data_IF_518898245000
#
_entry.id   IF_518898245000
#
_cell.length_a   1.000
_cell.length_b   1.000
_cell.length_c   1.000
_cell.angle_alpha   90.00
_cell.angle_beta   90.00
_cell.angle_gamma   90.00
#
_symmetry.space_group_name_H-M   'P 1'
#
loop_
_entity.id
_entity.type
_entity.pdbx_description
1 polymer ?
#
# COMPACT_ATOMS: atom_id res chain seq x y z
N UNK A 1 -61.44 -12.29 61.64
CA UNK A 1 -61.43 -13.02 62.85
C UNK A 1 -60.31 -12.13 64.05
N UNK A 2 -60.84 -11.60 64.84
CA UNK A 2 -61.27 -11.97 65.96
C UNK A 2 -60.70 -12.41 66.95
N UNK A 3 -60.29 -11.64 67.79
CA UNK A 3 -59.15 -11.43 69.14
C UNK A 3 -58.95 -10.87 69.92
N UNK A 4 -60.03 -10.02 70.48
CA UNK A 4 -60.51 -9.10 71.55
C UNK A 4 -59.35 -9.24 72.54
N UNK A 5 -58.09 -8.35 73.00
CA UNK A 5 -58.02 -7.78 74.50
C UNK A 5 -57.47 -6.20 74.29
N UNK A 6 -58.23 -5.25 74.10
CA UNK A 6 -58.30 -3.79 74.09
C UNK A 6 -58.00 -3.81 76.11
N UNK A 7 -56.79 -4.44 76.29
CA UNK A 7 -56.66 -4.06 77.53
C UNK A 7 -56.98 -2.32 77.78
N UNK A 8 -57.52 -1.43 78.16
CA UNK A 8 -57.23 -0.29 78.60
C UNK A 8 -56.21 0.21 80.05
N UNK A 9 -55.21 0.13 78.89
CA UNK A 9 -53.81 0.56 80.02
C UNK A 9 -53.81 2.09 79.37
N UNK A 10 -54.53 2.75 78.33
CA UNK A 10 -54.65 3.93 77.64
C UNK A 10 -54.96 4.23 78.71
N UNK A 11 -56.45 4.23 79.36
CA UNK A 11 -57.47 5.33 80.29
C UNK A 11 -56.72 5.61 81.80
N UNK A 12 -55.66 4.58 82.15
CA UNK A 12 -55.01 4.48 83.78
C UNK A 12 -54.17 5.12 83.57
N UNK A 13 -53.51 5.64 82.63
CA UNK A 13 -52.28 6.48 82.51
C UNK A 13 -52.87 7.84 82.33
N UNK A 14 -53.58 8.74 81.89
CA UNK A 14 -54.03 9.56 81.37
C UNK A 14 -54.74 10.20 82.69
N UNK A 15 -55.28 9.52 83.92
CA UNK A 15 -55.92 9.55 85.18
C UNK A 15 -54.70 10.24 86.27
N UNK A 16 -53.55 9.65 86.14
CA UNK A 16 -52.59 9.93 86.95
C UNK A 16 -51.76 11.31 86.66
N UNK A 17 -51.82 11.68 85.32
CA UNK A 17 -51.29 12.94 85.30
C UNK A 17 -52.11 13.82 85.40
N UNK A 18 -53.52 13.90 85.88
CA UNK A 18 -54.36 14.71 86.41
C UNK A 18 -54.95 15.02 87.92
N UNK A 19 -54.00 14.34 88.73
CA UNK A 19 -53.91 14.70 90.28
C UNK A 19 -55.27 14.70 90.49
N UNK A 20 -55.83 13.17 90.36
CA UNK A 20 -56.77 12.99 90.87
C UNK A 20 -56.75 11.51 91.34
N UNK A 21 -56.60 11.80 92.90
CA UNK A 21 -56.45 10.57 94.20
C UNK A 21 -57.27 9.28 93.83
N UNK A 22 -56.41 8.34 93.57
CA UNK A 22 -56.45 7.03 92.71
C UNK A 22 -57.38 6.10 93.07
N UNK A 23 -57.89 5.98 91.89
CA UNK A 23 -59.52 5.30 92.39
C UNK A 23 -59.18 3.99 93.36
N UNK A 24 -58.19 3.46 93.35
CA UNK A 24 -58.59 2.44 94.40
C UNK A 24 -58.09 2.85 95.70
N UNK A 25 -57.50 3.69 96.16
CA UNK A 25 -57.22 4.40 97.64
C UNK A 25 -58.32 5.03 97.95
N UNK A 26 -59.73 5.32 97.04
CA UNK A 26 -60.63 6.05 97.58
C UNK A 26 -61.45 4.75 98.02
N UNK A 27 -61.67 3.25 96.88
CA UNK A 27 -62.25 2.66 97.22
C UNK A 27 -61.79 1.41 98.50
N UNK A 28 -61.02 1.88 98.78
CA UNK A 28 -59.84 1.27 100.09
C UNK A 28 -60.48 1.76 101.66
N UNK A 29 -61.22 2.84 101.49
CA UNK A 29 -61.40 3.80 102.77
C UNK A 29 -62.80 2.94 103.77
N UNK A 30 -63.65 2.26 102.68
CA UNK A 30 -64.66 1.80 103.51
C UNK A 30 -64.75 -0.18 103.66
N UNK A 31 -63.68 -0.21 103.00
CA UNK A 31 -63.23 -1.86 103.24
C UNK A 31 -61.68 -2.52 103.50
N UNK A 32 -61.31 -1.92 104.35
CA UNK A 32 -59.70 -2.10 104.34
C UNK A 32 -59.62 -1.66 106.00
N UNK A 33 -58.68 -2.45 106.70
CA UNK A 33 -58.63 -1.29 108.34
C UNK A 33 -57.31 -0.43 107.43
N UNK A 34 -57.24 0.29 108.65
CA UNK A 34 -56.50 1.53 108.30
C UNK A 34 -54.81 1.37 108.35
N UNK A 35 -53.94 0.15 108.56
CA UNK A 35 -52.71 -0.42 108.15
C UNK A 35 -52.51 -0.34 106.88
N UNK A 36 -53.17 -1.39 106.43
CA UNK A 36 -53.27 -1.42 104.83
C UNK A 36 -53.42 -0.51 104.51
N UNK A 37 -54.23 0.94 104.76
CA UNK A 37 -54.55 1.60 103.85
C UNK A 37 -53.52 2.61 103.40
N UNK A 38 -52.79 2.75 105.08
CA UNK A 38 -51.74 3.05 105.12
C UNK A 38 -50.65 2.73 104.31
N UNK A 39 -50.02 1.36 104.36
CA UNK A 39 -49.06 0.64 103.70
C UNK A 39 -49.60 0.57 102.01
N UNK A 40 -50.81 0.64 101.66
CA UNK A 40 -51.18 0.89 100.47
C UNK A 40 -51.12 2.40 100.00
N UNK A 41 -51.28 3.46 100.52
CA UNK A 41 -51.24 4.90 100.44
C UNK A 41 -49.40 4.92 99.82
N UNK A 42 -48.59 4.69 101.07
CA UNK A 42 -47.16 4.76 100.71
C UNK A 42 -46.74 4.45 100.17
N UNK A 43 -47.09 2.94 99.18
CA UNK A 43 -46.35 2.20 97.99
C UNK A 43 -47.25 3.45 96.77
N UNK A 44 -48.52 3.45 96.82
CA UNK A 44 -48.73 4.64 95.59
C UNK A 44 -48.04 5.74 95.35
N UNK A 45 -47.83 6.70 96.51
CA UNK A 45 -46.71 7.46 96.63
C UNK A 45 -45.32 7.40 95.94
N UNK A 46 -45.09 6.31 96.64
CA UNK A 46 -43.61 5.42 96.23
C UNK A 46 -43.30 5.19 94.21
N UNK A 47 -44.62 4.76 93.93
CA UNK A 47 -44.58 4.39 92.98
C UNK A 47 -44.76 5.51 91.77
N UNK A 48 -44.81 6.73 92.63
CA UNK A 48 -45.68 8.14 91.75
C UNK A 48 -44.38 8.65 91.56
N UNK A 49 -43.66 8.65 92.46
CA UNK A 49 -42.17 9.18 92.50
C UNK A 49 -41.46 8.37 91.44
N UNK A 50 -41.42 7.07 91.52
CA UNK A 50 -40.60 6.47 90.26
C UNK A 50 -41.33 6.69 89.13
N UNK A 51 -42.36 7.01 88.72
CA UNK A 51 -42.99 7.04 87.40
C UNK A 51 -42.33 9.01 86.93
N UNK A 52 -42.52 9.92 87.90
CA UNK A 52 -42.25 11.12 87.53
C UNK A 52 -40.94 10.76 87.51
N UNK A 53 -39.92 10.56 88.33
CA UNK A 53 -38.56 10.51 87.72
C UNK A 53 -38.29 9.74 86.12
N UNK A 54 -39.13 8.50 86.12
CA UNK A 54 -39.11 7.98 85.05
C UNK A 54 -39.39 8.69 83.85
N UNK A 55 -40.70 9.79 83.58
CA UNK A 55 -40.88 11.00 82.59
C UNK A 55 -39.90 11.94 82.57
N UNK A 56 -39.45 12.63 83.59
CA UNK A 56 -38.49 13.21 83.99
C UNK A 56 -37.05 12.82 83.01
N UNK A 57 -36.39 11.63 83.78
CA UNK A 57 -35.70 11.06 82.78
C UNK A 57 -35.69 11.08 81.05
N UNK A 58 -36.80 10.35 81.02
CA UNK A 58 -37.47 10.32 79.49
C UNK A 58 -37.38 11.57 78.87
N UNK A 59 -37.59 12.89 78.98
CA UNK A 59 -37.73 14.04 78.81
C UNK A 59 -36.39 14.87 78.46
N UNK A 60 -35.37 14.69 79.56
CA UNK A 60 -34.24 15.05 79.65
C UNK A 60 -33.58 14.06 78.20
N UNK A 61 -33.61 12.36 78.22
CA UNK A 61 -33.25 12.30 77.03
C UNK A 61 -33.42 12.72 75.79
N UNK A 62 -34.60 12.80 75.85
CA UNK A 62 -35.17 13.14 74.44
C UNK A 62 -34.44 15.00 74.37
N UNK A 63 -34.22 15.33 75.28
CA UNK A 63 -33.80 16.47 75.20
C UNK A 63 -32.55 16.73 74.99
N UNK A 64 -31.46 15.86 74.84
CA UNK A 64 -30.11 15.32 74.72
C UNK A 64 -30.22 14.73 73.64
N UNK A 65 -31.32 13.92 72.51
CA UNK A 65 -31.23 13.40 71.45
C UNK A 65 -31.63 14.57 70.23
N UNK A 66 -32.49 16.06 71.20
CA UNK A 66 -32.56 16.76 69.98
C UNK A 66 -31.52 18.11 69.95
N UNK A 67 -30.53 18.11 71.22
CA UNK A 67 -29.43 18.63 70.56
C UNK A 67 -28.30 17.75 70.15
N UNK A 68 -28.14 16.67 70.17
CA UNK A 68 -26.81 16.31 69.52
C UNK A 68 -27.67 15.89 68.07
N UNK A 69 -28.42 16.36 67.40
CA UNK A 69 -29.21 16.33 66.42
C UNK A 69 -29.49 17.64 65.35
N UNK A 70 -29.52 18.33 66.71
CA UNK A 70 -29.38 20.03 66.11
C UNK A 70 -27.58 20.16 65.78
N UNK A 71 -26.97 19.92 66.44
CA UNK A 71 -25.11 19.48 66.31
C UNK A 71 -25.22 18.68 65.54
N UNK A 72 -25.33 17.99 64.62
CA UNK A 72 -25.66 16.59 63.39
C UNK A 72 -25.87 17.73 62.22
N UNK A 73 -27.12 18.54 62.40
CA UNK A 73 -27.96 19.37 61.19
C UNK A 73 -26.83 20.07 61.08
N UNK A 74 -26.29 21.26 61.82
CA UNK A 74 -25.27 22.25 62.04
C UNK A 74 -23.92 21.76 61.07
N UNK A 75 -24.00 20.56 61.22
CA UNK A 75 -22.52 20.10 60.65
C UNK A 75 -22.50 19.90 59.66
N UNK A 76 -23.42 19.09 58.77
CA UNK A 76 -24.03 18.76 57.96
C UNK A 76 -24.32 20.24 57.11
N UNK A 77 -25.00 21.34 56.93
CA UNK A 77 -24.89 22.46 56.73
C UNK A 77 -24.03 22.79 56.28
N UNK A 78 -23.16 23.10 57.34
CA UNK A 78 -21.53 23.84 57.01
C UNK A 78 -21.06 22.56 55.81
N UNK A 79 -21.13 21.33 55.97
CA UNK A 79 -19.97 20.25 55.34
C UNK A 79 -21.02 20.82 53.70
N UNK A 80 -22.18 20.98 53.95
CA UNK A 80 -22.88 21.05 52.36
C UNK A 80 -22.15 22.59 51.75
N UNK A 81 -22.12 23.58 52.48
CA UNK A 81 -21.76 25.15 52.18
C UNK A 81 -20.28 24.64 51.43
N UNK A 82 -19.56 23.90 52.83
CA UNK A 82 -17.73 23.84 51.84
C UNK A 82 -17.86 23.09 50.79
N UNK A 83 -18.70 22.33 50.09
CA UNK A 83 -18.98 21.52 49.33
C UNK A 83 -19.44 22.50 48.11
N UNK A 84 -20.48 23.15 48.37
CA UNK A 84 -20.86 24.66 47.72
C UNK A 84 -19.79 25.58 46.96
N UNK A 85 -18.91 25.67 47.87
CA UNK A 85 -18.00 26.70 47.71
C UNK A 85 -16.78 26.48 46.83
N UNK A 86 -16.84 24.84 47.53
CA UNK A 86 -15.43 23.92 46.44
C UNK A 86 -15.61 24.01 44.92
N UNK A 87 -17.04 23.51 44.95
CA UNK A 87 -17.81 23.52 43.51
C UNK A 87 -17.71 24.33 43.08
N UNK A 88 -17.03 25.88 43.30
CA UNK A 88 -17.51 26.84 42.88
C UNK A 88 -17.88 27.21 41.22
N UNK A 89 -18.91 28.20 41.18
CA UNK A 89 -19.32 28.31 39.59
C UNK A 89 -18.62 28.95 38.65
N UNK A 90 -16.79 29.32 39.36
CA UNK A 90 -15.66 29.47 38.71
C UNK A 90 -15.39 28.12 37.80
N UNK A 91 -15.08 27.15 38.18
CA UNK A 91 -14.43 26.16 38.39
C UNK A 91 -14.85 25.51 37.46
N UNK A 92 -16.78 25.71 37.41
CA UNK A 92 -17.42 24.75 36.65
C UNK A 92 -17.48 26.10 34.63
N UNK A 93 -17.50 27.11 35.34
CA UNK A 93 -17.60 27.91 33.56
C UNK A 93 -15.87 27.49 33.24
N UNK A 94 -14.65 27.34 33.90
CA UNK A 94 -13.89 27.09 33.28
C UNK A 94 -13.72 25.93 32.33
N UNK A 95 -14.34 25.08 33.61
CA UNK A 95 -14.22 23.37 32.67
C UNK A 95 -15.33 23.30 31.60
N UNK A 96 -16.34 24.26 31.56
CA UNK A 96 -17.52 24.53 30.43
C UNK A 96 -16.32 25.33 29.51
N UNK A 97 -15.98 25.97 29.66
CA UNK A 97 -14.80 27.02 28.64
C UNK A 97 -13.83 25.92 28.17
N UNK A 98 -13.10 25.19 29.08
CA UNK A 98 -12.53 23.97 28.46
C UNK A 98 -12.66 22.69 27.31
N UNK A 99 -14.23 22.50 27.76
CA UNK A 99 -15.03 21.68 26.96
C UNK A 99 -15.37 22.47 25.86
N UNK A 100 -15.78 23.52 25.53
CA UNK A 100 -16.47 24.30 24.38
C UNK A 100 -15.46 24.22 23.75
N UNK A 101 -14.15 24.87 23.77
CA UNK A 101 -12.65 24.99 23.13
C UNK A 101 -12.22 23.63 22.69
N UNK A 102 -12.43 22.31 23.62
CA UNK A 102 -12.21 21.20 22.99
C UNK A 102 -13.12 20.66 21.97
N UNK A 103 -14.17 21.42 21.89
CA UNK A 103 -15.51 20.16 20.88
C UNK A 103 -15.37 21.74 19.72
N UNK A 104 -14.69 22.60 19.97
CA UNK A 104 -14.39 23.60 18.61
C UNK A 104 -12.86 22.54 17.54
N UNK A 105 -11.90 22.47 18.56
CA UNK A 105 -11.17 21.77 18.16
C UNK A 105 -11.30 20.32 17.75
N UNK A 106 -12.23 19.59 17.89
CA UNK A 106 -12.75 18.46 17.77
C UNK A 106 -13.38 18.40 16.03
N UNK A 107 -14.20 19.69 15.88
CA UNK A 107 -14.98 19.91 14.87
C UNK A 107 -14.10 20.46 13.47
N UNK A 108 -12.81 21.09 13.72
CA UNK A 108 -11.43 21.60 13.08
C UNK A 108 -11.13 20.14 12.68
N UNK A 109 -10.65 19.51 13.23
CA UNK A 109 -9.76 18.16 13.35
C UNK A 109 -10.38 17.10 12.18
N UNK A 110 -11.61 17.24 12.50
CA UNK A 110 -12.80 16.34 11.50
C UNK A 110 -12.66 17.00 10.47
N UNK A 111 -13.04 18.43 9.90
CA UNK A 111 -12.82 18.93 8.83
C UNK A 111 -11.01 18.97 8.10
N UNK A 112 -10.48 19.16 8.40
CA UNK A 112 -9.36 18.55 7.97
C UNK A 112 -8.46 17.35 7.33
N UNK A 113 -9.29 16.65 8.39
CA UNK A 113 -9.60 14.79 8.25
C UNK A 113 -10.31 15.08 6.81
N UNK A 114 -11.12 15.27 6.68
CA UNK A 114 -12.19 15.00 5.50
C UNK A 114 -11.25 15.93 4.10
N UNK A 115 -10.72 16.93 4.44
CA UNK A 115 -10.04 17.47 2.99
C UNK A 115 -8.58 16.93 2.71
N UNK A 116 -8.27 15.86 4.08
CA UNK A 116 -7.29 15.36 3.54
C UNK A 116 -7.67 13.84 2.92
N UNK A 117 -8.95 13.26 3.08
CA UNK A 117 -9.04 11.99 2.53
C UNK A 117 -9.75 12.16 1.35
N UNK A 118 -10.04 13.50 1.13
CA UNK A 118 -10.19 13.96 -0.91
C UNK A 118 -9.24 14.31 -1.36
N UNK A 119 -8.10 14.73 -0.56
CA UNK A 119 -6.92 14.71 -1.23
C UNK A 119 -6.10 13.22 -1.56
N UNK A 120 -6.18 12.82 -0.47
CA UNK A 120 -5.87 11.03 -0.84
C UNK A 120 -6.76 10.20 -2.07
N UNK A 121 -7.92 10.57 -2.05
CA UNK A 121 -8.65 9.74 -3.22
C UNK A 121 -7.82 10.56 -4.61
N UNK A 122 -8.07 11.75 -4.62
CA UNK A 122 -7.50 12.27 -5.76
C UNK A 122 -6.03 11.44 -6.26
N UNK A 123 -5.11 11.76 -5.13
CA UNK A 123 -4.12 11.25 -5.65
C UNK A 123 -3.89 9.81 -5.85
N UNK A 124 -4.78 8.30 -5.12
CA UNK A 124 -5.19 7.40 -5.53
C UNK A 124 -5.33 7.39 -7.10
N UNK A 125 -6.61 8.37 -7.29
CA UNK A 125 -6.80 8.34 -8.94
C UNK A 125 -5.82 8.59 -9.31
N UNK A 126 -4.59 9.53 -9.46
CA UNK A 126 -3.57 9.39 -10.24
C UNK A 126 -2.52 8.08 -10.20
N UNK A 127 -2.39 7.96 -9.23
CA UNK A 127 -1.76 7.05 -9.10
C UNK A 127 -2.27 5.65 -10.26
N UNK A 128 -3.61 5.25 -9.77
CA UNK A 128 -4.43 4.42 -10.74
C UNK A 128 -4.17 4.44 -11.99
N UNK A 129 -4.34 5.79 -13.01
CA UNK A 129 -4.01 6.20 -13.99
C UNK A 129 -2.14 5.97 -14.88
N UNK A 130 -1.55 6.39 -13.86
CA UNK A 130 -0.23 5.96 -13.95
C UNK A 130 0.27 4.89 -13.90
N UNK A 131 -0.55 3.80 -13.41
CA UNK A 131 -0.55 1.86 -12.97
C UNK A 131 -0.88 1.63 -14.62
N UNK A 132 -1.98 2.26 -15.35
CA UNK A 132 -2.51 1.83 -16.54
C UNK A 132 -1.75 2.19 -17.51
N UNK A 133 -1.21 3.74 -17.78
CA UNK A 133 0.05 4.02 -18.31
C UNK A 133 1.29 2.61 -18.27
N UNK A 134 1.91 2.44 -17.04
CA UNK A 134 3.03 1.85 -16.97
C UNK A 134 2.10 0.54 -17.69
N UNK A 135 1.07 -0.45 -17.50
CA UNK A 135 0.89 -1.45 -18.03
C UNK A 135 0.91 -1.10 -19.87
N UNK A 136 0.64 -0.33 -20.21
CA UNK A 136 0.36 0.08 -21.50
C UNK A 136 1.83 -0.03 -22.54
N UNK A 137 3.08 0.75 -21.70
CA UNK A 137 4.15 0.86 -21.92
C UNK A 137 4.93 -0.81 -22.10
N UNK A 138 4.57 -1.43 -21.04
CA UNK A 138 5.02 -2.56 -20.75
C UNK A 138 4.29 -3.63 -21.63
N UNK A 139 3.45 -3.26 -22.01
CA UNK A 139 2.48 -4.19 -23.45
C UNK A 139 3.47 -3.60 -24.50
N UNK A 140 3.45 -2.29 -24.86
CA UNK A 140 4.53 -2.21 -25.93
C UNK A 140 5.90 -1.83 -25.98
N UNK A 141 6.59 -2.52 -25.38
CA UNK A 141 7.84 -2.81 -24.91
C UNK A 141 8.06 -4.20 -25.39
N UNK A 142 6.83 -5.15 -25.12
CA UNK A 142 6.87 -6.69 -25.23
C UNK A 142 6.78 -6.53 -26.73
N UNK A 143 5.57 -5.79 -27.80
CA UNK A 143 5.50 -5.62 -28.87
C UNK A 143 6.67 -5.17 -29.63
N UNK A 144 7.31 -4.89 -29.93
CA UNK A 144 8.95 -3.70 -29.83
C UNK A 144 9.32 -5.03 -29.81
N UNK A 145 9.99 -5.55 -28.81
CA UNK A 145 10.86 -6.92 -28.59
C UNK A 145 10.35 -7.99 -29.52
N UNK A 146 9.30 -8.10 -29.36
CA UNK A 146 8.39 -9.23 -30.81
C UNK A 146 8.96 -9.31 -31.63
N UNK A 147 8.79 -7.82 -32.16
CA UNK A 147 9.27 -6.76 -33.42
C UNK A 147 10.60 -7.12 -33.85
N UNK A 148 11.27 -6.69 -32.86
CA UNK A 148 12.73 -6.28 -32.88
C UNK A 148 13.20 -8.18 -34.02
N UNK A 149 12.86 -9.03 -32.72
CA UNK A 149 13.23 -10.27 -32.87
C UNK A 149 12.50 -10.89 -34.39
N UNK A 150 11.49 -10.41 -35.10
CA UNK A 150 10.92 -10.78 -35.92
C UNK A 150 12.23 -10.22 -37.52
N UNK A 151 12.66 -9.12 -37.06
CA UNK A 151 13.27 -8.29 -38.15
C UNK A 151 14.90 -8.67 -38.32
N UNK A 152 15.09 -9.65 -36.65
CA UNK A 152 16.58 -10.15 -36.99
C UNK A 152 16.49 -11.80 -37.37
N UNK A 153 15.34 -12.04 -37.71
CA UNK A 153 14.87 -13.24 -37.97
C UNK A 153 14.87 -13.45 -39.79
N UNK A 154 14.46 -12.12 -40.24
CA UNK A 154 14.44 -12.04 -41.71
C UNK A 154 15.68 -11.42 -42.07
N UNK A 155 16.46 -10.48 -41.37
CA UNK A 155 17.81 -10.20 -41.79
C UNK A 155 18.63 -10.81 -41.49
N UNK A 156 18.71 -12.18 -40.96
CA UNK A 156 19.32 -13.58 -41.07
C UNK A 156 18.83 -13.96 -42.23
N UNK A 157 17.47 -14.64 -42.78
CA UNK A 157 17.53 -14.63 -43.80
C UNK A 157 17.96 -14.17 -45.07
N UNK A 158 17.88 -12.99 -45.03
CA UNK A 158 18.45 -11.97 -46.20
C UNK A 158 19.98 -12.36 -46.42
N UNK A 159 20.79 -12.01 -45.38
CA UNK A 159 22.17 -12.66 -45.08
C UNK A 159 22.59 -14.03 -45.88
N UNK A 160 22.24 -14.98 -45.55
CA UNK A 160 22.23 -16.51 -45.91
C UNK A 160 21.82 -16.40 -47.50
N UNK A 161 20.39 -15.96 -48.22
CA UNK A 161 20.25 -15.74 -49.14
C UNK A 161 21.70 -15.02 -50.64
N UNK A 162 21.86 -14.02 -49.60
CA UNK A 162 22.86 -13.35 -49.97
C UNK A 162 24.27 -14.08 -50.14
N UNK A 163 24.28 -14.69 -49.39
CA UNK A 163 25.91 -15.52 -49.03
C UNK A 163 25.37 -16.64 -50.41
N UNK A 164 24.73 -17.19 -50.46
CA UNK A 164 24.21 -18.38 -51.43
C UNK A 164 24.15 -17.55 -52.66
N UNK A 165 23.85 -16.41 -53.14
CA UNK A 165 23.96 -15.85 -54.15
C UNK A 165 25.49 -15.88 -54.64
N UNK A 166 25.79 -15.32 -53.67
CA UNK A 166 27.63 -15.06 -53.91
C UNK A 166 28.35 -16.23 -54.20
N UNK A 167 28.08 -17.67 -53.33
CA UNK A 167 28.72 -18.66 -53.88
C UNK A 167 28.70 -19.15 -55.54
N UNK A 168 27.45 -18.68 -56.03
CA UNK A 168 27.27 -19.08 -56.80
C UNK A 168 27.47 -18.31 -58.42
N UNK A 169 28.08 -16.95 -58.10
CA UNK A 169 28.49 -15.85 -59.24
C UNK A 169 30.20 -16.13 -59.98
N UNK A 170 31.16 -16.53 -58.69
CA UNK A 170 32.41 -16.78 -59.07
C UNK A 170 32.19 -18.13 -60.46
N UNK A 171 31.38 -19.01 -60.06
CA UNK A 171 31.29 -20.15 -61.23
C UNK A 171 30.69 -19.79 -61.96
N UNK A 172 29.73 -18.83 -62.45
CA UNK A 172 28.64 -18.61 -63.85
C UNK A 172 30.15 -17.38 -64.16
N UNK A 173 30.45 -16.37 -63.38
CA UNK A 173 31.78 -15.42 -64.13
C UNK A 173 32.59 -16.37 -64.57
N UNK A 174 33.21 -17.08 -63.81
CA UNK A 174 34.51 -17.97 -64.75
C UNK A 174 34.30 -18.70 -66.14
N UNK A 175 33.19 -19.14 -65.78
CA UNK A 175 32.10 -19.61 -67.21
C UNK A 175 31.64 -18.64 -68.37
N UNK A 176 31.67 -17.63 -68.16
CA UNK A 176 31.52 -16.53 -68.42
C UNK A 176 32.41 -15.69 -70.10
N UNK A 177 33.48 -15.86 -68.66
CA UNK A 177 34.77 -15.31 -69.04
C UNK A 177 35.42 -16.32 -69.73
N UNK A 178 35.27 -17.81 -69.67
CA UNK A 178 36.38 -19.29 -70.41
C UNK A 178 35.46 -19.21 -71.97
N UNK A 179 33.77 -18.61 -71.42
CA UNK A 179 33.33 -18.56 -73.22
C UNK A 179 33.32 -17.60 -73.87
N UNK A 180 34.26 -16.22 -73.39
CA UNK A 180 34.16 -15.48 -74.43
C UNK A 180 35.21 -15.50 -75.58
N UNK A 181 34.99 -14.36 -76.42
CA UNK A 181 35.65 -14.59 -77.87
C UNK A 181 37.87 -14.22 -77.29
N UNK A 182 37.37 -13.11 -76.91
CA UNK A 182 38.85 -12.87 -76.03
C UNK A 182 39.94 -14.07 -75.10
N UNK A 183 38.86 -14.36 -74.58
CA UNK A 183 40.12 -15.57 -73.84
C UNK A 183 39.82 -16.90 -74.71
N UNK A 184 39.39 -17.23 -75.61
CA UNK A 184 39.18 -18.12 -77.14
C UNK A 184 40.52 -17.90 -77.76
N UNK A 185 40.30 -16.14 -78.13
CA UNK A 185 41.60 -15.70 -78.95
C UNK A 185 42.84 -16.04 -78.16
N UNK A 186 42.61 -15.28 -77.07
CA UNK A 186 43.64 -15.39 -76.19
C UNK A 186 44.84 -16.85 -76.22
N UNK A 187 44.18 -17.88 -76.14
CA UNK A 187 44.32 -19.53 -76.23
C UNK A 187 45.16 -19.80 -77.75
N UNK A 188 44.62 -19.58 -78.53
CA UNK A 188 44.85 -19.69 -80.06
C UNK A 188 46.45 -18.87 -80.04
N UNK A 189 46.16 -17.64 -79.65
CA UNK A 189 47.42 -16.68 -79.92
C UNK A 189 48.40 -17.45 -78.96
N UNK A 190 48.38 -18.03 -77.43
CA UNK A 190 49.30 -18.97 -76.45
C UNK A 190 49.57 -19.94 -77.15
N UNK A 191 48.44 -20.54 -77.86
CA UNK A 191 49.51 -22.04 -78.50
C UNK A 191 50.22 -21.37 -80.15
N UNK A 192 49.65 -20.38 -80.51
CA UNK A 192 51.18 -19.89 -81.82
C UNK A 192 52.39 -19.94 -81.17
N UNK A 193 52.64 -19.34 -79.74
CA UNK A 193 53.66 -18.74 -79.06
C UNK A 193 54.21 -20.00 -78.49
N UNK A 194 53.38 -20.83 -78.24
CA UNK A 194 54.34 -22.02 -77.54
C UNK A 194 54.45 -22.99 -78.85
N UNK A 195 53.75 -22.94 -79.81
CA UNK A 195 54.07 -23.92 -81.48
C UNK A 195 55.64 -23.32 -82.17
N UNK A 196 55.71 -21.86 -82.33
CA UNK A 196 56.56 -21.21 -82.69
C UNK A 196 58.27 -21.53 -81.94
N UNK A 197 58.10 -21.21 -80.43
CA UNK A 197 59.39 -21.69 -79.62
C UNK A 197 59.31 -22.69 -79.45
N UNK A 198 58.65 -24.01 -79.70
CA UNK A 198 58.64 -25.41 -79.80
C UNK A 198 59.55 -25.61 -81.35
N UNK A 199 59.00 -25.07 -82.85
CA UNK A 199 59.46 -24.87 -83.80
C UNK A 199 60.96 -24.48 -84.24
N UNK A 200 61.02 -23.82 -83.01
CA UNK A 200 62.67 -22.73 -83.01
C UNK A 200 63.56 -23.73 -82.56
N UNK A 201 62.83 -24.36 -81.13
CA UNK A 201 64.08 -25.30 -80.62
C UNK A 201 64.44 -26.09 -81.40
N UNK A 202 63.44 -27.05 -82.43
CA UNK A 202 63.68 -28.37 -83.20
C UNK A 202 64.56 -27.64 -84.09
N UNK A 203 64.26 -26.66 -85.39
CA UNK A 203 64.74 -26.16 -86.24
C UNK A 203 66.28 -25.97 -85.37
N UNK A 204 66.84 -25.30 -84.56
CA UNK A 204 67.94 -25.19 -84.13
C UNK A 204 68.47 -26.65 -83.71
N UNK A 205 68.10 -27.70 -83.23
CA UNK A 205 68.20 -29.01 -82.82
C UNK A 205 68.57 -29.66 -84.59
N UNK A 206 67.92 -29.40 -85.54
CA UNK A 206 68.47 -29.98 -86.24
C UNK A 206 69.14 -29.46 -87.30
N UNK A 207 69.73 -28.01 -87.26
CA UNK A 207 70.75 -27.72 -88.19
C UNK A 207 72.15 -27.87 -87.48
N UNK A 208 71.98 -28.53 -86.07
CA UNK A 208 73.55 -28.80 -85.51
C UNK A 208 73.83 -30.38 -85.92
N UNK A 209 72.23 -31.02 -86.50
CA UNK A 209 72.88 -32.27 -86.77
C UNK A 209 73.09 -32.72 -88.21
N UNK A 210 72.54 -31.66 -89.30
CA UNK A 210 72.42 -31.51 -90.38
C UNK A 210 72.96 -30.20 -91.27
N UNK A 211 74.36 -29.54 -91.05
CA UNK A 211 74.51 -28.54 -91.34
C UNK A 211 74.75 -28.08 -92.38
N UNK A 212 74.51 -28.94 -93.64
CA UNK A 212 74.50 -28.65 -95.09
C UNK A 212 73.58 -28.97 -95.58
N UNK A 213 72.10 -28.95 -94.93
CA UNK A 213 70.92 -28.82 -95.33
C UNK A 213 70.42 -27.73 -95.52
N UNK A 214 70.01 -27.38 -96.84
CA UNK A 214 69.36 -26.15 -97.42
C UNK A 214 68.09 -26.01 -97.15
N UNK A 215 67.60 -25.35 -95.71
CA UNK A 215 66.38 -25.62 -94.96
C UNK A 215 66.00 -24.07 -95.15
N UNK A 216 64.70 -23.73 -95.78
CA UNK A 216 63.58 -22.47 -95.55
C UNK A 216 63.60 -21.56 -94.98
N UNK A 217 63.73 -20.07 -94.94
CA UNK A 217 63.77 -19.55 -93.59
C UNK A 217 62.76 -19.81 -92.85
N UNK A 218 62.91 -19.54 -91.37
CA UNK A 218 62.01 -19.13 -90.16
C UNK A 218 60.46 -18.93 -90.42
N UNK A 219 59.44 -19.52 -91.12
CA UNK A 219 58.41 -18.82 -91.19
C UNK A 219 57.75 -17.83 -90.24
N UNK A 220 58.28 -17.70 -89.08
CA UNK A 220 58.02 -16.90 -87.89
C UNK A 220 59.08 -15.72 -87.58
N UNK A 221 59.63 -15.55 -88.42
CA UNK A 221 60.68 -14.10 -88.87
C UNK A 221 59.89 -13.23 -88.75
N UNK A 222 60.23 -12.22 -88.20
CA UNK A 222 59.82 -10.97 -88.12
C UNK A 222 60.60 -10.36 -89.24
N UNK A 223 60.12 -9.52 -90.29
CA UNK A 223 60.96 -8.53 -91.10
C UNK A 223 61.10 -7.79 -91.01
N UNK A 224 61.90 -6.57 -90.67
CA UNK A 224 61.92 -4.68 -90.61
C UNK A 224 60.87 -4.49 -91.77
N UNK A 225 60.64 -4.99 -92.53
CA UNK A 225 59.92 -4.68 -94.02
C UNK A 225 57.94 -4.87 -93.34
N UNK A 226 58.04 -5.48 -92.25
CA UNK A 226 56.26 -6.20 -91.88
C UNK A 226 55.99 -4.90 -90.69
N UNK A 227 57.15 -3.85 -90.32
CA UNK A 227 56.91 -2.85 -89.03
C UNK A 227 56.26 -1.50 -89.74
N UNK A 228 55.92 -1.48 -91.19
CA UNK A 228 55.88 -0.45 -92.12
C UNK A 228 54.04 -0.72 -92.02
N UNK A 229 53.56 -1.61 -92.09
CA UNK A 229 52.30 -1.96 -91.97
C UNK A 229 51.51 -1.18 -90.81
N UNK A 230 50.56 -0.38 -90.81
CA UNK A 230 49.32 0.25 -89.72
C UNK A 230 49.12 -0.29 -88.90
N UNK A 231 49.23 -0.51 -87.66
CA UNK A 231 48.58 -1.06 -86.60
C UNK A 231 47.70 -0.26 -85.86
N UNK A 232 46.27 -0.60 -86.03
CA UNK A 232 45.28 -0.23 -85.02
C UNK A 232 45.34 0.20 -83.88
N UNK A 233 45.19 0.85 -83.06
CA UNK A 233 45.83 0.56 -81.82
C UNK A 233 44.49 0.47 -80.97
N UNK A 234 43.32 0.95 -81.50
CA UNK A 234 42.33 1.29 -80.54
C UNK A 234 41.04 0.07 -81.02
N UNK A 235 41.21 -0.86 -80.72
CA UNK A 235 39.68 -2.14 -80.88
C UNK A 235 39.00 -2.05 -79.60
N UNK A 236 37.41 -1.04 -79.63
CA UNK A 236 36.83 -1.05 -78.85
C UNK A 236 36.32 -2.21 -78.47
N UNK A 237 36.38 -2.71 -77.57
CA UNK A 237 36.23 -4.46 -76.94
C UNK A 237 34.26 -3.71 -76.76
N UNK A 238 33.15 -4.16 -77.32
CA UNK A 238 31.83 -3.59 -77.42
C UNK A 238 31.36 -5.06 -76.51
N UNK A 239 31.70 -5.18 -75.12
CA UNK A 239 30.95 -6.15 -74.60
C UNK A 239 29.53 -6.42 -74.31
N UNK A 240 28.84 -5.47 -75.24
CA UNK A 240 27.34 -5.27 -75.37
C UNK A 240 26.47 -6.37 -75.49
N UNK A 241 25.83 -7.24 -74.87
CA UNK A 241 25.24 -8.29 -75.37
C UNK A 241 23.95 -8.23 -76.38
N UNK A 242 23.78 -9.07 -77.70
CA UNK A 242 23.35 -8.76 -78.69
C UNK A 242 21.58 -9.00 -78.37
N UNK A 243 20.73 -8.06 -78.72
CA UNK A 243 19.05 -8.34 -78.48
C UNK A 243 18.75 -9.43 -79.24
N UNK A 244 17.77 -10.38 -78.32
CA UNK A 244 17.18 -11.60 -79.11
C UNK A 244 16.21 -11.21 -80.03
N UNK A 245 15.89 -11.95 -81.27
CA UNK A 245 15.01 -11.99 -81.87
C UNK A 245 13.58 -12.56 -81.46
#
# INVERSE_FOLDING_TARGET
MSGDSKLDLGGRLLEYGRGLLHPQLARGLYTLPSEVLMARATKEMVLGQHFQMALVDRVHDAGRLITFMDYRVKQLQEELDALKSRGGPEAVAEAEEHASRLREELEKIKGEKAKELLRREASEKELQAIWGHLGNTQQLLKEARTRARRMDDELLQAMKDLEHARADLPGEAVAQYKGSLGFKEGLKRMGRVTYEYGYRVALARFRVRYPDADIEDDPFTIYPEDDSVPMERQQDFDDSVPPEP
#
